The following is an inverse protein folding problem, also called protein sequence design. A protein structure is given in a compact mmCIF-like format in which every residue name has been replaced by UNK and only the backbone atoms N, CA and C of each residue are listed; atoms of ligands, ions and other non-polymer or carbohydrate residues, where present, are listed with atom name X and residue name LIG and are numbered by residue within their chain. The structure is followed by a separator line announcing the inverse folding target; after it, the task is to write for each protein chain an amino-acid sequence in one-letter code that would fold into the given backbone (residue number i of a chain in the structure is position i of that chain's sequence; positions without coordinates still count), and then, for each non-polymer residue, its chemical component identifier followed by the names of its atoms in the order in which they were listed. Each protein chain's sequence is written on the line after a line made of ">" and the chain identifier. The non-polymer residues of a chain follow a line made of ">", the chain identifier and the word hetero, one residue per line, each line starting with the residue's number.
data_IF_385479829548
#
_entry.id   IF_385479829548
#
_cell.length_a   1.000
_cell.length_b   1.000
_cell.length_c   1.000
_cell.angle_alpha   90.00
_cell.angle_beta   90.00
_cell.angle_gamma   90.00
#
_symmetry.space_group_name_H-M   'P 1'
#
loop_
_entity.id
_entity.type
_entity.pdbx_description
1 polymer ?
#
# COMPACT_ATOMS: atom_id res chain seq x y z
N UNK A 1 -8.27 -7.72 -8.98
CA UNK A 1 -9.56 -7.02 -10.15
C UNK A 1 -10.67 -6.05 -9.68
N UNK A 2 -11.41 -6.27 -8.69
CA UNK A 2 -12.41 -5.21 -8.04
C UNK A 2 -12.12 -3.95 -7.88
N UNK A 3 -11.16 -3.49 -7.24
CA UNK A 3 -10.13 -2.73 -6.41
C UNK A 3 -9.63 -1.65 -7.61
N UNK A 4 -9.45 -1.92 -8.85
CA UNK A 4 -9.46 -1.69 -9.96
C UNK A 4 -10.16 -0.97 -10.94
N UNK A 5 -11.70 -1.93 -10.96
CA UNK A 5 -12.84 -1.23 -11.56
C UNK A 5 -13.01 -0.26 -11.01
N UNK A 6 -12.84 -0.12 -9.59
CA UNK A 6 -13.89 0.91 -8.72
C UNK A 6 -12.66 2.14 -8.93
N UNK A 7 -11.54 2.44 -9.94
CA UNK A 7 -10.71 3.20 -9.74
C UNK A 7 -9.62 3.53 -8.75
N UNK A 8 -9.31 2.58 -7.72
CA UNK A 8 -8.78 2.62 -6.55
C UNK A 8 -7.21 2.82 -7.26
N UNK A 9 -6.36 3.66 -6.41
CA UNK A 9 -5.01 4.15 -7.31
C UNK A 9 -4.06 3.07 -6.00
N UNK A 10 -4.29 2.69 -5.14
CA UNK A 10 -3.26 1.95 -3.85
C UNK A 10 -4.03 1.03 -3.57
N UNK A 11 -3.93 0.13 -2.79
CA UNK A 11 -4.24 -0.72 -1.79
C UNK A 11 -3.39 -0.75 -0.35
N UNK A 12 -4.11 -0.43 0.92
CA UNK A 12 -2.84 -0.62 1.83
C UNK A 12 -3.32 -1.12 3.10
N UNK A 13 -2.33 -1.80 3.59
CA UNK A 13 -2.31 -3.02 4.32
C UNK A 13 -1.11 -2.62 5.79
N UNK A 14 -1.72 -2.37 7.11
CA UNK A 14 -0.49 -2.61 8.53
C UNK A 14 -0.53 -4.21 8.78
N UNK A 15 0.55 -4.60 8.96
CA UNK A 15 1.20 -5.74 9.29
C UNK A 15 2.38 -5.59 10.41
N UNK A 16 2.40 -6.76 11.67
CA UNK A 16 3.01 -6.51 12.87
C UNK A 16 4.50 -7.32 11.73
N UNK A 17 5.59 -7.12 12.60
CA UNK A 17 7.22 -8.30 12.22
C UNK A 17 6.12 -9.51 12.02
N UNK A 18 5.87 -10.18 13.51
CA UNK A 18 5.74 -11.66 13.48
C UNK A 18 4.76 -12.05 13.08
N UNK A 19 3.91 -11.35 11.75
CA UNK A 19 2.72 -11.77 11.05
C UNK A 19 3.05 -12.68 9.97
N UNK A 20 3.21 -11.49 8.78
CA UNK A 20 3.18 -11.47 7.36
C UNK A 20 4.42 -10.24 6.84
N UNK A 21 4.58 -9.72 7.37
CA UNK A 21 5.82 -8.46 6.12
C UNK A 21 5.96 -8.89 5.23
N UNK A 22 6.64 -10.26 4.97
CA UNK A 22 7.40 -10.44 4.12
C UNK A 22 6.47 -10.82 3.00
N UNK A 23 5.70 -11.70 3.46
CA UNK A 23 4.62 -12.08 2.28
C UNK A 23 3.69 -11.00 1.45
N UNK A 24 3.55 -9.65 2.33
CA UNK A 24 2.81 -8.57 1.46
C UNK A 24 4.64 -8.17 0.58
N UNK A 25 5.67 -8.14 1.04
CA UNK A 25 6.57 -7.56 -0.02
C UNK A 25 6.42 -8.31 -0.93
N UNK A 26 6.24 -9.81 -1.19
CA UNK A 26 6.27 -10.57 -2.74
C UNK A 26 5.02 -10.04 -2.96
N UNK A 27 4.30 -9.87 -2.87
CA UNK A 27 3.23 -9.35 -3.87
C UNK A 27 3.19 -7.81 -4.18
N UNK A 28 4.17 -7.16 -3.82
CA UNK A 28 4.49 -6.20 -4.46
C UNK A 28 4.32 -4.70 -3.31
N UNK A 29 3.70 -4.59 -2.23
CA UNK A 29 3.45 -4.32 -1.52
C UNK A 29 5.10 -3.23 -0.75
N UNK A 30 5.02 -2.15 -0.92
CA UNK A 30 6.55 -1.61 -0.52
C UNK A 30 5.87 -0.62 1.30
N UNK A 31 7.16 -0.46 2.48
CA UNK A 31 6.66 -0.16 3.21
C UNK A 31 6.73 1.52 3.70
N UNK A 32 5.71 2.40 4.43
CA UNK A 32 6.04 4.00 3.85
C UNK A 32 5.77 4.31 4.94
N UNK A 33 5.77 3.24 6.52
CA UNK A 33 5.92 3.58 7.87
C UNK A 33 5.82 2.72 8.81
N UNK A 34 6.29 2.87 9.58
CA UNK A 34 6.98 2.02 10.65
C UNK A 34 6.53 2.30 12.05
N UNK A 35 5.81 1.70 13.02
CA UNK A 35 5.90 2.23 14.41
C UNK A 35 6.22 0.79 15.84
N UNK A 36 7.51 1.48 15.93
CA UNK A 36 8.32 0.47 17.10
C UNK A 36 7.62 0.46 18.04
N UNK A 37 7.63 -0.71 18.78
CA UNK A 37 7.28 -1.49 20.31
C UNK A 37 5.64 -1.26 20.70
N UNK A 38 4.82 -1.31 19.33
CA UNK A 38 3.60 -1.33 19.21
C UNK A 38 3.29 -3.04 18.08
N UNK A 39 3.01 -4.42 19.29
CA UNK A 39 2.82 -4.32 20.97
C UNK A 39 4.62 -3.97 21.26
N UNK A 40 4.63 -3.98 22.67
CA UNK A 40 5.92 -3.92 22.91
C UNK A 40 6.97 -5.10 22.57
N UNK A 41 8.23 -4.64 22.19
CA UNK A 41 8.96 -5.87 21.26
C UNK A 41 9.05 -5.44 19.89
N UNK A 42 7.52 -5.45 19.32
CA UNK A 42 7.37 -5.50 17.94
C UNK A 42 7.08 -4.26 16.92
N UNK A 43 7.31 -4.50 15.89
CA UNK A 43 7.33 -2.93 14.99
C UNK A 43 6.03 -3.81 14.19
N UNK A 44 5.28 -2.24 13.78
CA UNK A 44 3.89 -2.58 13.42
C UNK A 44 4.33 -1.82 11.40
N UNK A 45 4.49 -2.66 10.54
CA UNK A 45 4.57 -1.85 9.20
C UNK A 45 3.11 -1.57 8.72
N UNK A 46 3.79 -0.35 7.97
CA UNK A 46 2.21 0.43 7.41
C UNK A 46 2.48 0.31 5.79
N UNK A 47 1.86 -0.57 5.09
CA UNK A 47 3.00 -0.86 3.83
C UNK A 47 1.49 -0.63 2.62
N UNK A 48 1.50 -0.23 1.34
CA UNK A 48 0.65 0.24 0.31
C UNK A 48 1.49 -0.60 -0.89
N UNK A 49 0.50 -0.76 -2.11
CA UNK A 49 0.47 -1.50 -2.96
C UNK A 49 -0.08 -0.03 -4.15
N UNK A 50 0.37 0.21 -5.36
CA UNK A 50 0.07 0.57 -6.17
C UNK A 50 -0.71 -0.30 -7.01
N UNK A 51 -2.22 -0.06 -7.65
CA UNK A 51 -2.94 -0.52 -8.56
C UNK A 51 -3.01 -0.41 -9.51
N UNK A 52 -3.26 1.23 -9.90
CA UNK A 52 -3.33 1.28 -11.25
C UNK A 52 -1.73 1.52 -11.77
N UNK A 53 -2.24 1.25 -13.25
CA UNK A 53 -0.62 2.15 -14.41
C UNK A 53 -1.41 3.87 -14.04
N UNK A 54 -0.64 4.59 -14.04
CA UNK A 54 -0.80 5.79 -14.00
C UNK A 54 -1.26 6.31 -15.49
N UNK A 55 -2.44 6.87 -15.20
CA UNK A 55 -3.66 7.36 -16.16
C UNK A 55 -2.75 8.66 -16.24
N UNK A 56 -2.22 9.05 -16.92
CA UNK A 56 -1.76 10.38 -17.24
C UNK A 56 -3.02 11.47 -16.92
N UNK A 57 -2.94 12.41 -15.95
CA UNK A 57 -4.04 13.53 -15.41
C UNK A 57 -5.17 13.68 -16.34
N UNK A 58 -6.37 13.80 -16.03
CA UNK A 58 -7.11 14.49 -17.22
C UNK A 58 -6.41 15.75 -17.37
N UNK A 59 -6.25 16.01 -18.78
CA UNK A 59 -5.58 17.04 -19.63
C UNK A 59 -7.03 17.90 -19.20
N UNK A 60 -7.57 19.33 -18.15
CA UNK A 60 -8.06 19.85 -18.50
C UNK A 60 -8.12 20.66 -19.51
N UNK A 61 -8.60 20.44 -20.64
CA UNK A 61 -8.90 21.18 -21.82
C UNK A 61 -8.92 22.60 -21.50
N UNK A 62 -8.54 23.67 -22.02
CA UNK A 62 -8.40 24.85 -22.61
C UNK A 62 -9.97 25.34 -22.28
N UNK A 63 -10.02 26.20 -21.45
CA UNK A 63 -11.32 27.22 -21.79
C UNK A 63 -10.21 28.43 -21.38
#
# INVERSE_FOLDING_TARGET
>A
AEALRRGCNYAHVDTLDFQAPDFYRQLGYTVWGQLDDLPPGHTRYFMRKTLSVQTAPPTHGVD
#
